data_IF_323116412431
#
_entry.id   IF_323116412431
#
_cell.length_a   1.000
_cell.length_b   1.000
_cell.length_c   1.000
_cell.angle_alpha   90.00
_cell.angle_beta   90.00
_cell.angle_gamma   90.00
#
_symmetry.space_group_name_H-M   'P 1'
#
loop_
_entity.id
_entity.type
_entity.pdbx_description
1 polymer ?
#
# COMPACT_ATOMS: atom_id res chain seq x y z
N UNK A 1 -57.16 10.67 32.58
CA UNK A 1 -55.48 10.68 33.00
C UNK A 1 -55.19 9.50 32.14
N UNK A 2 -55.54 9.24 30.95
CA UNK A 2 -54.42 8.38 30.15
C UNK A 2 -54.02 9.32 28.77
N UNK A 3 -54.77 9.75 27.96
CA UNK A 3 -54.20 10.56 27.13
C UNK A 3 -53.18 12.04 26.83
N UNK A 4 -52.54 12.27 27.65
CA UNK A 4 -51.02 13.09 27.88
C UNK A 4 -50.04 12.22 27.99
N UNK A 5 -50.03 11.17 28.13
CA UNK A 5 -48.95 10.42 28.70
C UNK A 5 -47.99 9.94 27.17
N UNK A 6 -49.24 9.85 25.85
CA UNK A 6 -48.53 9.21 24.76
C UNK A 6 -48.26 10.57 23.82
N UNK A 7 -48.12 11.30 24.28
CA UNK A 7 -47.49 13.11 23.27
C UNK A 7 -46.50 13.20 24.20
N UNK A 8 -46.40 13.35 25.45
CA UNK A 8 -44.39 13.16 26.17
C UNK A 8 -43.97 11.86 25.67
N UNK A 9 -44.15 10.94 25.00
CA UNK A 9 -43.68 9.67 24.09
C UNK A 9 -43.01 10.14 22.69
N UNK A 10 -43.97 10.47 21.92
CA UNK A 10 -44.16 11.11 20.91
C UNK A 10 -42.79 12.05 20.34
N UNK A 11 -42.40 12.95 21.69
CA UNK A 11 -41.30 13.97 21.25
C UNK A 11 -40.62 13.72 22.12
N UNK A 12 -40.21 12.06 22.83
CA UNK A 12 -39.14 11.73 22.76
C UNK A 12 -38.03 11.37 22.12
N UNK A 13 -38.58 10.80 20.62
CA UNK A 13 -38.61 9.94 19.72
C UNK A 13 -38.09 10.72 18.50
N UNK A 14 -38.30 12.28 19.01
CA UNK A 14 -37.80 12.98 17.65
C UNK A 14 -35.86 13.59 18.22
N UNK A 15 -35.97 13.10 19.45
CA UNK A 15 -34.58 13.85 19.97
C UNK A 15 -33.03 12.83 19.74
N UNK A 16 -34.19 11.64 19.41
CA UNK A 16 -32.94 10.37 19.07
C UNK A 16 -32.30 10.24 17.75
N UNK A 17 -33.12 11.32 16.66
CA UNK A 17 -32.65 11.52 15.34
C UNK A 17 -31.38 12.16 15.18
N UNK A 18 -31.04 12.89 15.89
CA UNK A 18 -29.71 14.30 15.89
C UNK A 18 -28.58 13.67 16.51
N UNK A 19 -27.90 12.29 16.41
CA UNK A 19 -26.93 11.90 16.96
C UNK A 19 -26.12 10.39 15.90
N UNK A 20 -26.48 10.03 14.79
CA UNK A 20 -26.04 8.81 13.87
C UNK A 20 -24.80 9.52 13.07
N UNK A 21 -23.78 9.96 13.33
CA UNK A 21 -22.99 10.33 12.35
C UNK A 21 -21.47 9.96 12.81
N UNK A 22 -21.34 9.83 14.01
CA UNK A 22 -19.67 9.51 14.67
C UNK A 22 -19.31 8.20 14.71
N UNK A 23 -20.40 6.94 14.58
CA UNK A 23 -19.37 5.86 14.47
C UNK A 23 -19.04 4.75 13.40
N UNK A 24 -19.87 5.30 12.22
CA UNK A 24 -19.55 5.16 11.14
C UNK A 24 -18.18 5.99 10.69
N UNK A 25 -17.92 6.49 11.00
CA UNK A 25 -16.26 7.69 10.98
C UNK A 25 -15.38 7.33 11.62
N UNK A 26 -15.73 6.58 12.77
CA UNK A 26 -13.95 5.73 13.77
C UNK A 26 -13.76 4.44 12.98
N UNK A 27 -14.80 3.79 12.59
CA UNK A 27 -14.61 2.12 12.01
C UNK A 27 -13.47 2.71 10.67
N UNK A 28 -14.02 3.84 9.93
CA UNK A 28 -13.30 3.99 8.37
C UNK A 28 -12.26 4.44 8.79
N UNK A 29 -11.45 4.99 10.15
CA UNK A 29 -10.38 5.68 10.27
C UNK A 29 -9.86 4.66 10.66
N UNK A 30 -9.95 3.43 11.24
CA UNK A 30 -9.07 2.30 11.83
C UNK A 30 -8.89 1.19 10.74
N UNK A 31 -10.44 1.11 9.76
CA UNK A 31 -9.32 0.03 8.41
C UNK A 31 -8.70 0.84 7.46
N UNK A 32 -8.13 2.02 7.54
CA UNK A 32 -7.36 3.40 6.87
C UNK A 32 -6.45 2.91 7.58
N UNK A 33 -6.51 3.47 8.41
CA UNK A 33 -5.49 2.70 9.53
C UNK A 33 -4.40 1.42 9.69
N UNK A 34 -5.28 0.46 9.23
CA UNK A 34 -4.67 -1.33 9.46
C UNK A 34 -4.50 -1.69 8.02
N UNK A 35 -4.77 -0.51 7.00
CA UNK A 35 -4.70 -1.12 5.60
C UNK A 35 -3.19 0.05 4.86
N UNK A 36 -3.17 0.84 5.88
CA UNK A 36 -1.84 1.66 6.06
C UNK A 36 -0.65 0.40 6.35
N UNK A 37 -1.27 -0.16 7.63
CA UNK A 37 0.07 -0.99 8.46
C UNK A 37 0.00 -2.35 7.50
N UNK A 38 -1.10 -2.75 6.81
CA UNK A 38 -0.81 -3.81 6.18
C UNK A 38 0.20 -3.56 5.09
N UNK A 39 0.03 -2.39 3.99
CA UNK A 39 0.33 -1.94 2.71
C UNK A 39 2.52 -2.32 3.36
N UNK A 40 2.83 -1.32 4.22
CA UNK A 40 3.79 -0.99 5.03
C UNK A 40 4.43 -1.90 5.15
N UNK A 41 4.16 -3.07 5.79
CA UNK A 41 4.51 -4.51 5.93
C UNK A 41 4.78 -5.25 4.70
N UNK A 42 3.80 -5.48 3.84
CA UNK A 42 3.60 -6.43 2.83
C UNK A 42 4.77 -5.50 1.52
N UNK A 43 4.80 -4.31 1.44
CA UNK A 43 5.76 -3.58 0.55
C UNK A 43 7.07 -4.11 0.96
N UNK A 44 7.79 -4.35 -0.98
CA UNK A 44 8.98 -4.29 -0.11
C UNK A 44 9.89 -3.24 -0.20
N UNK A 45 10.77 -3.32 0.75
CA UNK A 45 11.81 -1.36 0.84
C UNK A 45 12.72 -1.60 -0.49
N UNK A 46 13.57 -0.35 -0.45
CA UNK A 46 14.65 0.05 -1.47
C UNK A 46 15.39 -0.94 -1.18
N UNK A 47 15.67 -0.92 0.71
CA UNK A 47 17.19 -1.27 1.34
C UNK A 47 16.87 -3.16 1.03
N UNK A 48 15.47 -3.62 1.52
CA UNK A 48 15.24 -5.38 1.05
C UNK A 48 15.88 -5.30 -0.29
N UNK A 49 15.86 -4.55 -0.99
CA UNK A 49 16.13 -5.08 -2.42
C UNK A 49 17.70 -4.72 -2.49
N UNK A 50 18.22 -4.03 -2.13
CA UNK A 50 19.62 -3.66 -2.07
C UNK A 50 19.93 -5.00 -1.33
N UNK A 51 19.78 -5.97 -0.47
CA UNK A 51 20.06 -6.46 0.64
C UNK A 51 20.37 -7.62 -0.25
N UNK A 52 19.51 -8.33 -1.00
CA UNK A 52 19.21 -9.54 -2.30
C UNK A 52 20.44 -9.90 -2.18
N UNK A 53 21.14 -10.92 -1.90
CA UNK A 53 22.40 -11.37 -2.50
C UNK A 53 22.79 -11.48 -3.97
N UNK A 54 24.04 -11.05 -4.11
CA UNK A 54 24.48 -11.90 -5.41
C UNK A 54 24.98 -13.40 -4.77
N UNK A 55 24.51 -14.21 -5.26
CA UNK A 55 24.87 -15.82 -5.19
C UNK A 55 23.95 -16.25 -6.24
N UNK A 56 24.93 -17.21 -7.40
CA UNK A 56 24.28 -17.87 -8.04
C UNK A 56 23.06 -19.11 -7.30
N UNK A 57 23.06 -19.18 -6.30
CA UNK A 57 22.44 -19.85 -5.27
C UNK A 57 21.06 -19.35 -4.64
N UNK A 58 20.89 -18.19 -5.19
CA UNK A 58 19.73 -17.03 -5.11
C UNK A 58 18.72 -18.06 -4.98
N UNK A 59 18.15 -18.08 -3.88
CA UNK A 59 16.92 -18.97 -3.75
C UNK A 59 15.93 -18.66 -4.63
N UNK A 60 15.35 -19.00 -5.92
CA UNK A 60 13.98 -18.40 -6.46
C UNK A 60 12.61 -19.10 -5.64
N UNK A 61 12.87 -18.87 -4.64
CA UNK A 61 11.52 -18.68 -3.30
C UNK A 61 11.53 -17.04 -2.92
N UNK A 62 12.73 -16.58 -2.70
CA UNK A 62 12.84 -15.42 -1.96
C UNK A 62 12.09 -14.74 -3.29
N UNK A 63 12.26 -14.50 -4.61
CA UNK A 63 11.50 -13.73 -5.56
C UNK A 63 10.23 -13.75 -5.67
N UNK A 64 9.78 -15.30 -5.27
CA UNK A 64 8.45 -15.72 -5.28
C UNK A 64 7.76 -14.77 -4.31
N UNK A 65 8.48 -15.19 -2.75
CA UNK A 65 7.80 -14.68 -1.84
C UNK A 65 7.63 -12.92 -1.86
N UNK A 66 8.76 -12.18 -2.84
CA UNK A 66 8.71 -11.03 -3.17
C UNK A 66 7.33 -10.59 -4.03
N UNK A 67 7.22 -11.72 -5.12
CA UNK A 67 6.35 -11.58 -5.62
C UNK A 67 4.84 -11.63 -5.06
N UNK A 68 4.42 -12.48 -4.33
CA UNK A 68 3.04 -12.57 -3.36
C UNK A 68 3.17 -11.39 -2.45
N UNK A 69 4.00 -10.85 -2.33
CA UNK A 69 4.45 -9.78 -1.38
C UNK A 69 3.75 -8.67 -2.14
N UNK A 70 4.75 -8.18 -2.83
CA UNK A 70 3.69 -7.34 -4.18
C UNK A 70 2.33 -7.29 -4.52
N UNK A 71 1.75 -8.33 -4.70
CA UNK A 71 0.31 -9.08 -5.31
C UNK A 71 -0.46 -8.57 -4.16
N UNK A 72 -0.14 -8.70 -2.79
CA UNK A 72 -0.65 -8.70 -1.68
C UNK A 72 -0.85 -6.94 -1.58
N UNK A 73 0.30 -6.13 -1.41
CA UNK A 73 -0.05 -4.90 -1.52
C UNK A 73 -0.71 -4.04 -2.60
N UNK A 74 -0.77 -4.51 -4.09
CA UNK A 74 -1.36 -4.45 -5.16
C UNK A 74 -3.01 -4.39 -4.02
N UNK A 75 -3.49 -5.79 -3.68
CA UNK A 75 -4.72 -5.31 -3.33
C UNK A 75 -5.17 -4.87 -2.17
N UNK A 76 -4.04 -4.29 -1.39
CA UNK A 76 -4.17 -3.13 0.12
C UNK A 76 -4.24 -2.01 -0.76
N UNK A 77 -3.40 -1.66 -1.96
CA UNK A 77 -3.98 -0.46 -2.40
C UNK A 77 -5.11 -0.34 -2.72
N UNK A 78 -5.90 -1.04 -3.55
CA UNK A 78 -7.64 -1.27 -4.31
C UNK A 78 -8.25 -0.87 -3.19
N UNK A 79 -7.91 -1.39 -1.28
CA UNK A 79 -8.99 -1.57 -0.39
C UNK A 79 -8.61 -0.15 0.04
N UNK A 80 -7.56 0.59 0.20
CA UNK A 80 -7.06 1.97 0.58
C UNK A 80 -8.22 2.95 -0.45
N UNK A 81 -8.02 2.68 -1.65
CA UNK A 81 -8.69 2.88 -3.05
C UNK A 81 -10.02 3.50 -2.70
N UNK A 82 -10.70 2.51 -2.65
CA UNK A 82 -12.45 2.38 -1.83
C UNK A 82 -12.63 2.84 -0.83
N UNK A 83 -11.66 3.10 0.42
CA UNK A 83 -11.58 3.89 1.86
C UNK A 83 -11.76 4.74 1.52
N UNK A 84 -10.85 5.53 0.52
CA UNK A 84 -10.54 7.32 0.03
C UNK A 84 -11.90 7.62 -0.23
N UNK A 85 -12.38 7.01 -1.32
CA UNK A 85 -13.84 6.85 -1.64
C UNK A 85 -14.81 7.42 -0.23
N UNK A 86 -15.00 6.67 0.44
CA UNK A 86 -15.81 7.19 1.50
C UNK A 86 -15.75 8.13 2.71
N UNK A 87 -13.92 8.87 2.70
CA UNK A 87 -13.77 10.07 3.18
C UNK A 87 -14.07 10.81 3.07
N UNK A 88 -15.31 11.58 3.79
CA UNK A 88 -15.56 13.10 3.78
C UNK A 88 -14.65 14.16 3.98
N UNK A 89 -13.29 13.95 5.23
CA UNK A 89 -12.97 14.82 5.97
C UNK A 89 -11.74 15.14 4.83
N UNK A 90 -11.48 16.52 3.88
CA UNK A 90 -10.95 16.95 2.45
C UNK A 90 -9.51 16.41 2.34
N UNK A 91 -8.60 17.04 4.05
CA UNK A 91 -7.99 16.93 4.23
C UNK A 91 -6.96 15.88 4.79
N UNK A 92 -7.82 14.85 5.18
CA UNK A 92 -7.55 12.88 5.02
C UNK A 92 -7.39 12.72 3.67
N UNK A 93 -8.46 12.85 2.90
CA UNK A 93 -8.87 12.31 1.39
C UNK A 93 -7.58 12.28 0.68
N UNK A 94 -7.15 14.32 0.26
CA UNK A 94 -5.93 14.54 0.09
C UNK A 94 -4.85 13.73 0.29
N UNK A 95 -4.66 13.73 1.17
CA UNK A 95 -2.76 13.00 2.34
C UNK A 95 -3.19 11.59 1.51
N UNK A 96 -4.41 10.93 1.82
CA UNK A 96 -4.63 9.50 1.57
C UNK A 96 -4.84 9.25 -0.10
N UNK A 97 -4.81 10.08 -0.79
CA UNK A 97 -4.91 9.78 -2.23
C UNK A 97 -3.38 10.23 -3.01
N UNK A 98 -2.70 11.15 -2.44
CA UNK A 98 -1.26 11.18 -2.27
C UNK A 98 -0.67 10.12 -2.09
N UNK A 99 -0.89 9.24 -0.99
CA UNK A 99 -0.29 8.22 -0.25
C UNK A 99 -0.45 6.81 -1.22
N UNK A 100 -1.87 6.91 -1.53
CA UNK A 100 -2.19 5.66 -2.60
C UNK A 100 -1.50 5.67 -4.03
N UNK A 101 -1.31 7.46 -4.61
CA UNK A 101 -0.79 7.69 -6.08
C UNK A 101 0.82 7.06 -5.48
N UNK A 102 1.72 7.84 -4.60
CA UNK A 102 2.90 7.68 -4.50
C UNK A 102 3.45 6.02 -4.59
N UNK A 103 2.18 5.65 -3.54
CA UNK A 103 2.67 3.59 -3.50
C UNK A 103 2.07 3.37 -4.93
N UNK A 104 1.65 3.38 -5.71
CA UNK A 104 0.79 2.68 -6.99
C UNK A 104 2.47 2.67 -7.67
N UNK A 105 2.56 4.20 -7.95
CA UNK A 105 3.99 4.18 -8.99
C UNK A 105 5.01 3.23 -8.15
N UNK A 106 5.43 3.41 -7.44
CA UNK A 106 6.19 2.73 -6.38
C UNK A 106 6.37 1.05 -6.67
N UNK A 107 5.08 0.71 -6.38
CA UNK A 107 4.62 -0.83 -6.77
C UNK A 107 5.22 -0.76 -8.40
N UNK A 108 4.48 -0.11 -9.32
CA UNK A 108 5.10 -0.37 -10.59
C UNK A 108 6.59 -0.90 -10.96
N UNK A 109 7.84 -0.11 -10.32
CA UNK A 109 8.76 -0.17 -10.55
C UNK A 109 9.33 -1.47 -9.43
N UNK A 110 8.36 -1.48 -8.27
CA UNK A 110 8.73 -3.16 -7.34
C UNK A 110 8.65 -4.42 -8.19
N UNK A 111 7.70 -4.13 -9.29
CA UNK A 111 7.03 -5.66 -9.43
C UNK A 111 7.81 -5.57 -10.96
N UNK A 112 8.46 -4.36 -11.35
CA UNK A 112 9.07 -4.31 -13.15
C UNK A 112 10.56 -5.15 -12.48
N UNK A 113 11.24 -4.71 -11.64
CA UNK A 113 12.38 -5.25 -10.95
C UNK A 113 12.31 -6.45 -10.50
N UNK A 114 11.50 -6.43 -9.72
CA UNK A 114 11.37 -8.41 -9.37
C UNK A 114 11.04 -9.32 -10.63
N UNK A 115 9.94 -9.03 -11.88
CA UNK A 115 9.95 -9.50 -12.76
C UNK A 115 11.40 -9.87 -13.50
N UNK A 116 12.14 -9.06 -14.20
CA UNK A 116 13.68 -8.65 -14.46
C UNK A 116 14.67 -9.82 -13.86
N UNK A 117 14.63 -9.65 -12.49
CA UNK A 117 15.03 -10.48 -11.85
C UNK A 117 14.89 -12.57 -12.04
N UNK A 118 13.32 -12.28 -12.05
CA UNK A 118 13.04 -13.44 -11.92
C UNK A 118 13.26 -14.01 -13.44
N UNK A 119 12.91 -13.29 -14.35
CA UNK A 119 13.31 -13.73 -15.91
C UNK A 119 15.16 -14.18 -15.94
N UNK A 120 15.68 -13.31 -15.56
CA UNK A 120 17.23 -13.49 -14.93
C UNK A 120 17.66 -14.81 -14.61
N UNK A 121 16.62 -14.99 -13.56
CA UNK A 121 17.28 -16.17 -12.37
C UNK A 121 16.31 -17.69 -13.41
N UNK A 122 15.70 -17.72 -14.15
CA UNK A 122 14.81 -18.26 -14.98
C UNK A 122 15.91 -18.90 -16.37
N UNK A 123 16.75 -17.90 -16.62
CA UNK A 123 17.64 -18.00 -17.99
C UNK A 123 18.92 -19.12 -17.07
N UNK A 124 19.69 -18.43 -16.03
CA UNK A 124 20.27 -19.44 -15.33
C UNK A 124 20.00 -20.51 -14.76
N UNK A 125 18.88 -21.07 -14.48
CA UNK A 125 18.24 -22.09 -13.94
C UNK A 125 18.14 -23.10 -15.25
N UNK A 126 17.49 -22.78 -16.46
CA UNK A 126 17.04 -23.50 -17.37
C UNK A 126 17.93 -22.98 -18.49
N UNK A 127 18.38 -22.02 -19.42
CA UNK A 127 19.68 -22.38 -19.98
C UNK A 127 18.42 -21.63 -21.31
N UNK A 128 17.35 -21.64 -21.15
CA UNK A 128 16.34 -20.68 -22.29
C UNK A 128 16.74 -19.17 -22.37
N UNK A 129 16.83 -18.86 -23.82
CA UNK A 129 17.06 -17.44 -24.12
C UNK A 129 15.49 -16.99 -24.42
N UNK A 130 15.67 -15.79 -23.78
CA UNK A 130 14.20 -15.00 -23.91
C UNK A 130 14.54 -14.13 -25.13
N UNK A 131 14.21 -14.67 -25.89
CA UNK A 131 14.15 -13.91 -27.34
C UNK A 131 13.28 -12.88 -27.49
N UNK A 132 12.63 -12.23 -26.51
CA UNK A 132 11.72 -11.01 -26.43
C UNK A 132 12.65 -9.96 -25.86
N UNK A 133 14.02 -9.81 -25.42
CA UNK A 133 15.10 -8.99 -25.02
C UNK A 133 15.86 -8.49 -25.86
N UNK A 134 16.19 -7.26 -25.62
CA UNK A 134 17.27 -6.72 -26.24
C UNK A 134 18.75 -7.18 -26.66
N UNK A 135 19.42 -7.92 -27.79
CA UNK A 135 20.36 -8.62 -27.53
C UNK A 135 21.30 -8.21 -26.55
N UNK A 136 21.48 -6.68 -26.29
CA UNK A 136 22.69 -6.10 -25.19
C UNK A 136 21.68 -6.61 -23.43
N UNK A 137 20.66 -7.43 -23.84
CA UNK A 137 20.42 -7.90 -22.44
C UNK A 137 20.62 -9.62 -22.13
N UNK A 138 21.48 -9.89 -23.16
CA UNK A 138 21.96 -11.18 -23.00
C UNK A 138 22.54 -11.76 -21.92
N UNK A 139 23.14 -10.66 -21.49
CA UNK A 139 24.12 -11.22 -20.20
C UNK A 139 23.20 -10.70 -18.85
N UNK A 140 23.20 -12.22 -18.09
CA UNK A 140 22.41 -12.02 -17.21
C UNK A 140 23.20 -11.60 -15.94
N UNK A 141 23.14 -10.62 -15.16
CA UNK A 141 23.88 -10.13 -14.07
C UNK A 141 22.51 -9.52 -13.50
N UNK A 142 22.67 -10.09 -12.66
CA UNK A 142 21.90 -9.64 -11.49
C UNK A 142 21.85 -8.16 -10.26
N UNK A 143 23.61 -8.20 -10.55
CA UNK A 143 24.10 -6.99 -9.87
C UNK A 143 23.72 -5.73 -10.80
N UNK A 144 23.06 -5.80 -12.30
CA UNK A 144 22.28 -4.82 -12.90
C UNK A 144 21.87 -4.06 -12.46
N UNK A 145 20.81 -5.11 -11.27
CA UNK A 145 19.23 -4.21 -11.26
C UNK A 145 19.46 -3.94 -9.47
N UNK A 146 20.84 -4.07 -8.51
CA UNK A 146 21.32 -4.37 -7.27
C UNK A 146 21.58 -3.15 -7.05
N UNK A 147 22.87 -2.71 -8.20
CA UNK A 147 23.48 -1.65 -8.53
C UNK A 147 22.64 -0.19 -9.03
N UNK A 148 21.80 -0.80 -9.89
CA UNK A 148 21.13 0.26 -10.69
C UNK A 148 19.58 0.78 -9.52
N UNK A 149 19.34 0.38 -8.78
CA UNK A 149 17.75 0.53 -8.33
C UNK A 149 17.97 2.29 -9.04
N UNK A 150 16.49 3.05 -9.08
CA UNK A 150 16.50 4.25 -9.64
C UNK A 150 16.81 5.12 -8.48
N UNK A 151 17.21 6.07 -8.58
CA UNK A 151 17.04 6.93 -7.23
C UNK A 151 15.70 7.44 -6.87
N UNK A 152 14.77 7.56 -8.03
CA UNK A 152 13.24 7.86 -8.03
C UNK A 152 12.49 6.49 -6.70
N UNK A 153 13.01 5.67 -6.43
CA UNK A 153 12.79 4.99 -5.66
C UNK A 153 12.70 4.70 -4.64
N UNK A 154 14.48 5.39 -4.17
CA UNK A 154 14.46 5.94 -2.91
C UNK A 154 13.59 7.41 -2.02
N UNK A 155 13.39 8.20 -3.60
CA UNK A 155 12.43 8.79 -3.00
C UNK A 155 11.15 9.16 -2.80
N UNK A 156 10.55 8.22 -3.67
CA UNK A 156 10.09 7.45 -3.34
C UNK A 156 9.27 6.77 -1.94
N UNK A 157 10.13 6.10 -1.38
CA UNK A 157 10.23 5.41 -0.01
C UNK A 157 10.18 6.66 1.18
N UNK A 158 11.12 7.91 1.03
CA UNK A 158 11.07 9.03 1.71
C UNK A 158 9.51 9.86 1.72
N UNK A 159 8.99 9.69 -0.05
CA UNK A 159 7.87 10.66 0.17
C UNK A 159 6.73 10.05 0.94
N UNK A 160 6.48 8.13 0.63
CA UNK A 160 5.28 7.71 1.29
C UNK A 160 5.55 7.83 2.93
N UNK A 161 7.23 7.56 3.41
CA UNK A 161 7.03 7.98 5.00
C UNK A 161 6.65 9.11 5.30
N UNK A 162 6.92 10.26 4.75
CA UNK A 162 6.40 11.88 4.85
C UNK A 162 4.65 11.72 5.09
N UNK A 163 4.62 11.39 3.77
CA UNK A 163 2.97 11.34 3.76
C UNK A 163 2.32 10.24 4.73
N UNK A 164 2.84 9.21 4.99
CA UNK A 164 2.18 8.07 6.42
C UNK A 164 2.49 9.18 8.13
N UNK A 165 3.57 9.78 8.25
CA UNK A 165 3.87 10.61 8.94
C UNK A 165 2.61 11.87 8.99
N UNK A 166 2.10 12.50 7.66
CA UNK A 166 1.18 12.95 7.88
C UNK A 166 -0.26 12.80 8.12
N UNK A 167 -0.21 11.78 7.93
CA UNK A 167 -1.48 10.43 8.03
C UNK A 167 -1.81 10.35 9.63
N UNK A 168 -0.73 9.79 9.97
CA UNK A 168 -1.25 9.41 11.53
C UNK A 168 -1.14 10.99 12.31
N UNK A 169 -0.86 12.05 12.03
CA UNK A 169 -1.20 13.25 12.61
C UNK A 169 -2.34 13.47 12.32
N UNK A 170 -3.29 13.12 11.32
CA UNK A 170 -4.62 13.49 10.87
C UNK A 170 -5.51 12.01 11.47
N UNK A 171 -4.74 11.12 11.30
CA UNK A 171 -5.80 10.19 11.78
C UNK A 171 -5.79 9.79 13.48
N UNK A 172 -4.71 10.68 14.45
CA UNK A 172 -4.48 11.17 15.61
C UNK A 172 -6.10 11.08 16.81
N UNK A 173 -6.16 10.08 17.62
CA UNK A 173 -7.42 11.25 18.70
C UNK A 173 -7.31 12.24 18.54
N UNK A 174 -7.73 13.00 18.34
CA UNK A 174 -7.98 14.75 18.98
C UNK A 174 -7.75 14.84 20.40
N UNK A 175 -7.31 14.84 20.51
CA UNK A 175 -7.05 15.19 22.44
C UNK A 175 -8.14 16.69 23.04
N UNK A 176 -9.08 16.27 23.78
CA UNK A 176 -9.85 17.10 23.73
C UNK A 176 -9.31 17.78 25.22
#
# INVERSE_FOLDING_TARGET
MKKYVLLCLALLLIVFSAGCTKKDSTVILQKIQSELDKYEKNMITFYQFKMIPDDLAFPGNLAIDYMDRAQQSTDTLKDLDQLAGSVKDANLKKELNNYISISRNRELLVIQYLNDIRKDINFQSTGQIDLTRPDTDLIVDVNRYLHNLPETMLDMEYSLKESRQKLDTILAPKKK
#
